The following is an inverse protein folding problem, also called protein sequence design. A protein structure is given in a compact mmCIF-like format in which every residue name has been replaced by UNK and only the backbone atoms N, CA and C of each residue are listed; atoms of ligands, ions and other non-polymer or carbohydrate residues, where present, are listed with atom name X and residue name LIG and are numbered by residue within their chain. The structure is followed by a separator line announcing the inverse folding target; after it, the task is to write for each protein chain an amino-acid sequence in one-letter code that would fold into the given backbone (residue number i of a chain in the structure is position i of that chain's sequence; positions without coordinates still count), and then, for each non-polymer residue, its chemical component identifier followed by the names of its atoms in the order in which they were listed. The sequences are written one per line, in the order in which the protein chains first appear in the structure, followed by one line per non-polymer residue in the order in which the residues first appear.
data_IF_479904556113
#
_entry.id   IF_479904556113
#
_cell.length_a   1.000
_cell.length_b   1.000
_cell.length_c   1.000
_cell.angle_alpha   90.00
_cell.angle_beta   90.00
_cell.angle_gamma   90.00
#
_symmetry.space_group_name_H-M   'P 1'
#
loop_
_entity.id
_entity.type
_entity.pdbx_description
1 polymer ?
#
# COMPACT_ATOMS: atom_id res chain seq x y z
N UNK A 1 -36.70 28.02 17.44
CA UNK A 1 -35.82 28.10 17.49
C UNK A 1 -34.56 26.44 17.24
N UNK A 2 -34.62 25.12 18.16
CA UNK A 2 -34.81 23.98 17.73
C UNK A 2 -35.03 23.16 16.66
N UNK A 3 -36.16 23.51 16.07
CA UNK A 3 -36.36 22.74 14.79
C UNK A 3 -35.10 23.72 13.62
N UNK A 4 -34.68 24.44 14.08
CA UNK A 4 -33.84 25.18 12.84
C UNK A 4 -32.88 24.55 12.88
N UNK A 5 -32.20 24.49 13.60
CA UNK A 5 -31.09 23.85 14.72
C UNK A 5 -30.32 22.70 14.10
N UNK A 6 -31.83 21.79 13.92
CA UNK A 6 -31.90 19.84 13.66
C UNK A 6 -31.66 20.20 12.47
N UNK A 7 -32.70 20.87 11.63
CA UNK A 7 -32.50 20.91 9.96
C UNK A 7 -31.05 21.02 9.59
N UNK A 8 -29.81 22.35 9.99
CA UNK A 8 -28.70 22.39 9.89
C UNK A 8 -27.78 21.59 10.55
N UNK A 9 -27.90 20.91 11.48
CA UNK A 9 -27.11 20.14 11.90
C UNK A 9 -26.84 18.92 11.05
N UNK A 10 -28.52 18.19 10.47
CA UNK A 10 -28.47 17.02 9.78
C UNK A 10 -27.88 17.29 8.41
N UNK A 11 -27.98 18.80 7.88
CA UNK A 11 -27.26 19.55 6.70
C UNK A 11 -26.23 19.19 6.53
N UNK A 12 -25.54 19.93 7.69
CA UNK A 12 -24.27 19.13 7.83
C UNK A 12 -23.46 18.45 7.99
N UNK A 13 -24.06 17.17 8.16
CA UNK A 13 -23.77 15.72 8.03
C UNK A 13 -23.43 15.28 6.75
N UNK A 14 -24.90 15.75 6.23
CA UNK A 14 -24.99 14.93 4.63
C UNK A 14 -24.03 15.79 3.83
N UNK A 15 -23.72 17.04 4.00
CA UNK A 15 -23.02 17.77 3.45
C UNK A 15 -21.43 17.14 3.39
N UNK A 16 -20.84 16.85 4.87
CA UNK A 16 -19.80 16.55 5.10
C UNK A 16 -19.72 14.81 4.95
N UNK A 17 -20.57 13.83 4.65
CA UNK A 17 -20.93 12.61 3.74
C UNK A 17 -20.16 12.81 2.43
N UNK A 18 -21.23 13.74 1.50
CA UNK A 18 -20.96 14.72 0.37
C UNK A 18 -19.54 14.86 -0.04
N UNK A 19 -19.19 15.46 0.72
CA UNK A 19 -17.64 15.91 0.71
C UNK A 19 -16.73 14.46 0.95
N UNK A 20 -17.19 14.13 1.56
CA UNK A 20 -15.76 12.51 2.08
C UNK A 20 -16.05 11.47 0.74
N UNK A 21 -17.46 11.41 0.01
CA UNK A 21 -17.68 10.20 -0.46
C UNK A 21 -16.78 10.70 -2.24
N UNK A 22 -17.13 12.36 -2.21
CA UNK A 22 -16.70 12.96 -3.92
C UNK A 22 -14.75 13.13 -3.71
N UNK A 23 -14.33 13.05 -2.60
CA UNK A 23 -12.83 13.03 -2.09
C UNK A 23 -12.46 11.40 -2.61
N UNK A 24 -13.01 10.85 -2.15
CA UNK A 24 -12.74 9.30 -2.17
C UNK A 24 -13.12 8.95 -3.53
N UNK A 25 -13.75 9.84 -4.30
CA UNK A 25 -14.12 9.29 -5.81
C UNK A 25 -13.02 9.81 -6.52
N UNK A 26 -12.23 11.16 -6.27
CA UNK A 26 -11.44 11.98 -6.90
C UNK A 26 -9.70 10.70 -6.19
N UNK A 27 -9.79 10.26 -5.56
CA UNK A 27 -8.71 9.43 -4.85
C UNK A 27 -8.78 8.20 -5.84
N UNK A 28 -9.87 7.18 -6.17
CA UNK A 28 -9.99 6.06 -6.07
C UNK A 28 -9.62 6.30 -8.04
N UNK A 29 -10.21 7.34 -8.59
CA UNK A 29 -10.00 7.64 -10.08
C UNK A 29 -8.42 7.78 -10.35
N UNK A 30 -7.88 8.78 -9.50
CA UNK A 30 -6.46 8.87 -9.46
C UNK A 30 -5.56 7.08 -8.97
N UNK A 31 -5.84 6.64 -8.42
CA UNK A 31 -5.34 5.32 -8.19
C UNK A 31 -5.33 4.33 -9.40
N UNK A 32 -6.58 4.53 -10.10
CA UNK A 32 -6.52 3.87 -11.08
C UNK A 32 -6.11 4.66 -12.42
N UNK A 33 -5.46 5.19 -12.64
CA UNK A 33 -5.05 6.28 -13.44
C UNK A 33 -3.45 5.66 -12.95
N UNK A 34 -3.05 5.26 -12.41
CA UNK A 34 -1.84 4.39 -11.84
C UNK A 34 -1.86 3.13 -12.42
N UNK A 35 -3.46 2.59 -12.08
CA UNK A 35 -2.97 1.20 -12.87
C UNK A 35 -2.81 0.92 -14.40
N UNK A 36 -3.83 1.91 -14.95
CA UNK A 36 -3.51 2.12 -16.34
C UNK A 36 -2.32 2.26 -17.20
N UNK A 37 -1.20 3.44 -16.27
CA UNK A 37 -0.34 3.52 -16.35
C UNK A 37 0.53 2.17 -16.44
N UNK A 38 0.45 1.79 -15.42
CA UNK A 38 1.30 0.37 -15.78
C UNK A 38 0.90 -0.71 -16.34
N UNK A 39 -0.08 -0.90 -17.03
CA UNK A 39 -0.88 -1.72 -18.03
C UNK A 39 -0.32 -1.03 -19.76
N UNK A 40 -0.19 0.27 -19.63
CA UNK A 40 0.41 1.01 -21.00
C UNK A 40 1.70 0.55 -20.85
N UNK A 41 2.61 0.47 -19.56
CA UNK A 41 4.15 0.31 -19.47
C UNK A 41 3.93 -1.24 -19.98
N UNK A 42 3.20 -2.11 -19.69
CA UNK A 42 3.52 -3.19 -20.24
C UNK A 42 2.75 -3.68 -21.45
N UNK A 43 2.03 -2.77 -22.08
CA UNK A 43 1.61 -3.42 -23.77
C UNK A 43 2.80 -2.52 -24.87
N UNK A 44 3.58 -2.05 -23.97
CA UNK A 44 4.83 -1.20 -24.91
C UNK A 44 5.96 -1.56 -24.77
N UNK A 45 6.22 -2.87 -24.04
CA UNK A 45 7.87 -3.36 -23.68
C UNK A 45 8.82 -2.28 -24.32
N UNK A 46 8.31 -2.32 -25.70
CA UNK A 46 9.67 -1.87 -26.54
C UNK A 46 9.77 -0.08 -26.15
N UNK A 47 9.28 0.37 -25.75
CA UNK A 47 9.44 1.53 -25.40
C UNK A 47 10.04 1.73 -23.78
N UNK A 48 9.90 0.96 -23.02
CA UNK A 48 10.46 0.63 -21.48
C UNK A 48 11.35 -0.49 -20.87
N UNK A 49 11.94 -1.19 -22.31
CA UNK A 49 12.46 -2.05 -21.95
C UNK A 49 14.18 -1.13 -22.82
N UNK A 50 14.91 -0.42 -21.91
CA UNK A 50 16.12 0.31 -21.42
C UNK A 50 17.07 -1.02 -21.65
N UNK A 51 16.86 -2.15 -21.51
CA UNK A 51 17.31 -3.35 -21.69
C UNK A 51 17.24 -4.26 -23.28
N UNK A 52 18.27 -4.92 -23.37
CA UNK A 52 17.76 -5.61 -24.31
C UNK A 52 16.90 -6.86 -24.97
N UNK A 53 15.93 -6.68 -26.54
CA UNK A 53 15.04 -7.10 -26.26
C UNK A 53 15.06 -8.95 -26.21
N UNK A 54 15.65 -9.51 -25.57
CA UNK A 54 15.67 -10.57 -25.12
C UNK A 54 16.25 -11.53 -23.53
N UNK A 55 15.82 -10.75 -22.68
CA UNK A 55 16.00 -11.35 -21.25
C UNK A 55 14.78 -10.10 -20.59
N UNK A 56 14.51 -10.98 -19.35
CA UNK A 56 13.12 -10.84 -18.79
C UNK A 56 12.79 -9.33 -18.30
N UNK A 57 11.87 -8.78 -17.70
CA UNK A 57 11.38 -7.29 -16.74
C UNK A 57 12.51 -6.96 -16.04
N UNK A 58 13.98 -7.16 -16.59
CA UNK A 58 14.86 -6.92 -15.70
C UNK A 58 15.03 -5.39 -15.13
N UNK A 59 15.21 -4.89 -13.76
CA UNK A 59 15.01 -3.86 -13.20
C UNK A 59 14.33 -2.93 -13.70
N UNK A 60 14.16 -2.24 -15.15
CA UNK A 60 13.43 -0.87 -15.23
C UNK A 60 11.72 -0.86 -15.12
N UNK A 61 11.66 -2.39 -15.54
CA UNK A 61 10.05 -2.72 -15.60
C UNK A 61 9.78 -2.65 -14.37
N UNK A 62 10.29 -3.65 -13.24
CA UNK A 62 10.36 -4.15 -12.18
C UNK A 62 9.92 -2.50 -11.03
N UNK A 63 10.59 -1.40 -11.73
CA UNK A 63 10.63 -0.53 -10.47
C UNK A 63 9.78 0.64 -11.25
N UNK A 64 9.75 0.78 -12.25
CA UNK A 64 8.51 1.33 -13.15
C UNK A 64 7.16 0.66 -12.44
N UNK A 65 6.84 -0.43 -12.53
CA UNK A 65 5.57 -1.21 -11.64
C UNK A 65 5.45 -1.16 -10.17
N UNK A 66 6.31 -0.83 -9.80
CA UNK A 66 6.61 -0.72 -7.82
C UNK A 66 6.56 0.89 -7.53
N UNK A 67 6.84 1.39 -8.55
CA UNK A 67 6.03 3.20 -8.38
C UNK A 67 4.88 3.63 -8.46
N UNK A 68 4.38 2.64 -9.60
CA UNK A 68 2.34 2.54 -9.78
C UNK A 68 1.78 2.38 -9.18
N UNK A 69 2.19 1.06 -8.59
CA UNK A 69 1.93 0.12 -7.22
C UNK A 69 1.63 1.06 -5.78
N UNK A 70 2.74 1.31 -5.93
CA UNK A 70 3.02 2.28 -4.40
C UNK A 70 2.13 3.84 -4.47
N UNK A 71 2.38 4.40 -5.63
CA UNK A 71 1.42 5.21 -5.58
C UNK A 71 -0.38 5.42 -5.73
N UNK A 72 -0.60 4.13 -6.37
CA UNK A 72 -1.90 3.49 -6.55
C UNK A 72 -2.79 3.54 -4.65
N UNK A 73 -1.49 3.27 -4.36
CA UNK A 73 -2.07 2.43 -2.88
C UNK A 73 -2.04 3.89 -1.92
N UNK A 74 -1.03 4.46 -2.50
CA UNK A 74 -0.94 6.25 -1.40
C UNK A 74 -1.77 7.03 -2.15
N UNK A 75 -2.39 6.72 -3.22
CA UNK A 75 -3.57 7.82 -3.73
C UNK A 75 -5.07 7.27 -3.37
N UNK A 76 -5.26 6.01 -3.73
CA UNK A 76 -6.69 5.06 -2.81
C UNK A 76 -6.81 5.74 -1.50
N UNK A 77 -5.55 6.08 -0.39
CA UNK A 77 -5.50 6.94 0.85
C UNK A 77 -5.84 8.10 1.19
N UNK A 78 -6.10 8.69 -0.51
CA UNK A 78 -5.73 10.34 -0.28
C UNK A 78 -4.55 10.97 0.20
N UNK A 79 -3.07 10.37 0.09
CA UNK A 79 -2.13 10.17 -0.01
C UNK A 79 -1.38 10.83 -1.14
N UNK A 80 -0.01 11.76 -1.51
CA UNK A 80 0.65 12.12 -2.10
C UNK A 80 1.88 10.95 -2.64
N UNK A 81 2.12 11.31 -4.14
CA UNK A 81 3.09 9.94 -4.61
C UNK A 81 3.98 10.12 -3.61
N UNK A 82 4.42 8.48 -3.39
CA UNK A 82 5.53 8.75 -2.46
C UNK A 82 6.53 7.58 -3.11
N UNK A 83 6.64 7.32 -4.86
CA UNK A 83 7.63 6.65 -5.31
C UNK A 83 7.63 7.47 -7.00
N UNK A 84 8.85 7.43 -7.39
CA UNK A 84 8.89 8.39 -8.67
C UNK A 84 10.05 6.97 -8.88
N UNK A 85 10.38 7.29 -10.50
CA UNK A 85 11.64 6.70 -11.41
C UNK A 85 11.92 7.81 -12.21
N UNK A 86 10.91 8.53 -12.23
CA UNK A 86 11.18 10.19 -12.61
C UNK A 86 12.62 10.94 -12.31
N UNK A 87 13.94 11.19 -13.35
CA UNK A 87 14.66 11.65 -12.94
C UNK A 87 15.91 10.69 -12.56
N UNK A 88 15.63 9.09 -12.40
CA UNK A 88 16.71 8.24 -12.81
C UNK A 88 16.94 7.73 -13.62
N UNK A 89 18.61 8.20 -14.01
CA UNK A 89 19.40 8.36 -14.72
C UNK A 89 19.43 6.90 -15.68
N UNK A 90 19.70 6.18 -16.83
CA UNK A 90 19.71 5.08 -17.01
C UNK A 90 20.88 4.08 -16.86
N UNK A 91 22.13 4.58 -16.09
CA UNK A 91 23.49 4.81 -15.71
C UNK A 91 23.26 4.50 -14.18
N UNK A 92 22.31 5.63 -13.53
CA UNK A 92 22.21 5.75 -12.21
C UNK A 92 22.47 4.23 -11.44
N UNK A 93 22.97 3.99 -10.32
CA UNK A 93 23.02 3.16 -9.30
C UNK A 93 21.93 1.94 -8.67
N UNK A 94 20.71 3.27 -8.69
CA UNK A 94 19.20 3.29 -8.29
C UNK A 94 18.43 2.89 -9.47
N UNK A 95 17.67 2.20 -9.31
CA UNK A 95 16.25 2.41 -10.42
C UNK A 95 15.52 2.61 -9.92
N UNK A 96 14.89 3.28 -8.54
CA UNK A 96 13.60 4.15 -7.80
C UNK A 96 14.18 5.53 -7.00
N UNK A 97 13.09 5.92 -6.74
CA UNK A 97 12.96 6.55 -5.45
C UNK A 97 11.84 6.55 -4.82
N UNK A 98 11.92 5.83 -3.30
CA UNK A 98 10.79 6.21 -2.31
C UNK A 98 10.89 6.67 -1.25
N UNK A 99 9.82 7.66 -1.22
CA UNK A 99 10.04 8.75 0.33
C UNK A 99 11.37 9.47 0.58
N UNK A 100 12.00 9.76 -0.65
CA UNK A 100 12.78 10.47 -1.06
C UNK A 100 13.97 9.81 -0.77
N UNK A 101 13.97 8.23 -0.58
CA UNK A 101 15.85 7.50 -0.13
C UNK A 101 15.24 6.12 -1.37
N UNK A 102 17.02 6.29 -2.21
CA UNK A 102 17.42 5.83 -3.60
C UNK A 102 16.99 4.25 -3.22
N UNK A 103 16.29 3.53 -4.18
CA UNK A 103 16.04 1.68 -4.06
C UNK A 103 17.01 1.15 -5.52
N UNK A 104 17.51 0.33 -5.25
CA UNK A 104 17.76 -0.97 -6.38
C UNK A 104 16.85 -1.86 -6.56
N UNK A 105 16.47 -2.53 -7.42
CA UNK A 105 15.30 -3.75 -7.08
C UNK A 105 16.35 -4.97 -7.64
N UNK A 106 16.26 -5.97 -6.29
CA UNK A 106 17.16 -7.26 -7.11
C UNK A 106 15.87 -8.21 -7.33
N UNK A 107 15.17 -8.29 -8.10
CA UNK A 107 14.56 -9.20 -8.34
C UNK A 107 15.09 -10.51 -9.33
N UNK A 108 15.78 -11.53 -8.80
CA UNK A 108 16.68 -12.70 -9.57
C UNK A 108 15.98 -13.67 -8.88
N UNK A 109 16.47 -14.76 -9.52
CA UNK A 109 15.56 -16.37 -8.96
C UNK A 109 16.50 -16.97 -7.79
N UNK A 110 15.85 -17.39 -6.55
CA UNK A 110 16.20 -17.79 -5.38
C UNK A 110 16.89 -17.01 -4.20
N UNK A 111 16.80 -17.35 -3.67
CA UNK A 111 16.76 -15.84 -2.50
C UNK A 111 18.12 -16.07 -2.03
N UNK A 112 19.05 -16.87 -2.20
CA UNK A 112 20.88 -16.92 -2.30
C UNK A 112 21.47 -15.87 -3.21
N UNK A 113 20.53 -16.12 -4.61
CA UNK A 113 21.11 -15.48 -5.36
C UNK A 113 20.88 -13.98 -5.59
N UNK A 114 19.26 -13.82 -4.94
CA UNK A 114 18.70 -12.05 -4.79
C UNK A 114 19.95 -11.24 -3.75
N UNK A 115 20.46 -12.42 -3.10
CA UNK A 115 21.25 -11.70 -1.92
C UNK A 115 22.60 -11.02 -2.38
N UNK A 116 23.18 -12.57 -3.17
CA UNK A 116 24.22 -12.32 -3.42
C UNK A 116 24.49 -10.73 -4.79
N UNK A 117 23.55 -10.74 -5.38
CA UNK A 117 22.95 -9.77 -5.89
C UNK A 117 23.05 -8.06 -5.45
N UNK A 118 22.45 -7.99 -4.02
CA UNK A 118 22.66 -7.28 -3.45
C UNK A 118 24.14 -7.02 -3.16
N UNK A 119 24.81 -7.64 -2.63
CA UNK A 119 26.34 -7.44 -2.20
C UNK A 119 27.19 -7.29 -3.12
N UNK A 120 27.12 -7.71 -4.73
CA UNK A 120 27.83 -7.23 -5.69
C UNK A 120 27.19 -5.98 -5.94
N UNK A 121 26.35 -5.50 -6.34
CA UNK A 121 25.55 -4.04 -6.29
C UNK A 121 26.30 -3.00 -5.29
N UNK A 122 26.07 -3.51 -4.03
CA UNK A 122 26.90 -2.63 -3.08
C UNK A 122 28.32 -2.62 -2.96
N UNK A 123 28.59 -3.93 -3.48
CA UNK A 123 30.10 -3.64 -3.21
C UNK A 123 30.70 -3.12 -4.78
N UNK A 124 30.09 -2.83 -6.19
CA UNK A 124 30.07 -1.96 -7.37
C UNK A 124 29.97 -0.85 -6.59
N UNK A 125 29.05 -0.10 -5.91
CA UNK A 125 28.64 1.42 -5.84
C UNK A 125 28.67 1.82 -4.23
N UNK A 126 29.41 1.26 -3.39
CA UNK A 126 29.54 1.57 -2.06
C UNK A 126 28.22 2.52 -1.40
N UNK A 127 27.85 2.51 -2.40
CA UNK A 127 26.85 4.00 -1.54
C UNK A 127 25.30 3.24 -0.15
N UNK A 128 25.56 3.17 0.96
CA UNK A 128 25.31 3.17 2.06
C UNK A 128 23.93 3.70 2.17
N UNK A 129 23.66 4.91 1.69
CA UNK A 129 22.49 5.75 2.03
C UNK A 129 21.21 4.74 1.08
N UNK A 130 21.81 4.13 0.11
CA UNK A 130 20.87 2.86 -0.94
C UNK A 130 19.97 2.21 -0.11
N UNK A 131 19.07 1.57 -0.53
CA UNK A 131 18.10 0.75 -0.17
C UNK A 131 18.10 -0.22 -1.20
N UNK A 132 17.73 -1.30 -0.88
CA UNK A 132 17.60 -2.58 -1.44
C UNK A 132 16.04 -2.99 -1.27
N UNK A 133 15.65 -3.28 -2.48
CA UNK A 133 13.93 -3.72 -2.77
C UNK A 133 13.91 -5.27 -3.54
N UNK A 134 13.93 -6.09 -2.70
CA UNK A 134 13.75 -7.50 -3.14
C UNK A 134 12.63 -8.40 -3.45
N UNK A 135 12.24 -9.40 -4.38
CA UNK A 135 10.61 -10.15 -3.94
C UNK A 135 10.38 -10.14 -2.74
N UNK A 136 9.22 -10.07 -2.41
CA UNK A 136 8.39 -10.39 -1.10
C UNK A 136 8.81 -11.72 -0.12
N UNK A 137 8.14 -12.78 -1.34
CA UNK A 137 8.64 -13.94 -1.07
C UNK A 137 9.80 -14.36 -0.79
N UNK A 138 10.78 -13.98 -1.24
CA UNK A 138 12.40 -13.68 -0.85
C UNK A 138 12.35 -13.59 0.73
N UNK A 139 12.12 -12.20 0.62
CA UNK A 139 12.38 -11.24 1.95
C UNK A 139 11.50 -12.13 3.62
N UNK A 140 10.16 -12.82 3.06
CA UNK A 140 9.51 -13.43 3.86
C UNK A 140 10.39 -14.86 4.33
N UNK A 141 10.73 -15.70 3.13
CA UNK A 141 11.87 -16.56 3.81
C UNK A 141 13.26 -16.24 4.47
N UNK A 142 13.62 -15.37 4.34
CA UNK A 142 14.68 -14.71 4.89
C UNK A 142 14.51 -14.38 6.47
N UNK A 143 13.42 -13.78 6.59
CA UNK A 143 12.60 -13.26 7.98
C UNK A 143 12.26 -14.19 8.44
N UNK A 144 11.87 -15.75 8.32
CA UNK A 144 11.26 -17.30 8.62
C UNK A 144 12.76 -17.64 9.49
N UNK A 145 13.75 -17.62 7.91
CA UNK A 145 14.70 -18.34 8.75
C UNK A 145 15.76 -18.08 9.97
N UNK A 146 15.15 -16.65 10.07
CA UNK A 146 16.56 -15.71 11.40
C UNK A 146 15.21 -16.09 12.19
N UNK A 147 13.92 -16.23 12.06
CA UNK A 147 13.35 -16.49 13.21
C UNK A 147 13.76 -18.00 13.77
N UNK A 148 14.68 -18.95 13.45
CA UNK A 148 14.17 -20.13 13.28
C UNK A 148 13.00 -21.13 12.83
N UNK A 149 12.24 -20.54 12.05
CA UNK A 149 11.06 -21.14 11.51
C UNK A 149 11.56 -21.39 9.84
N UNK A 150 12.80 -21.66 9.80
CA UNK A 150 13.22 -21.75 8.15
C UNK A 150 12.09 -22.90 7.62
N UNK A 151 11.50 -22.47 5.98
CA UNK A 151 10.84 -23.32 5.30
C UNK A 151 11.49 -25.18 5.07
N UNK A 152 10.54 -26.13 5.03
CA UNK A 152 10.81 -27.37 5.03
C UNK A 152 11.53 -28.04 3.79
N UNK A 153 11.73 -26.78 2.55
CA UNK A 153 11.71 -27.23 1.10
C UNK A 153 13.28 -27.12 1.16
N UNK A 154 13.94 -26.24 1.96
CA UNK A 154 15.23 -25.64 2.40
C UNK A 154 16.19 -26.65 3.02
N UNK A 155 17.44 -26.89 2.53
CA UNK A 155 18.45 -27.75 3.24
C UNK A 155 19.08 -26.65 3.77
N UNK A 156 20.10 -27.18 5.02
CA UNK A 156 20.78 -26.65 5.99
C UNK A 156 21.84 -25.82 5.09
N UNK A 157 22.35 -26.72 4.66
CA UNK A 157 23.58 -25.54 3.30
C UNK A 157 22.90 -24.36 2.55
N UNK A 158 21.55 -24.21 2.41
CA UNK A 158 20.98 -23.31 2.06
C UNK A 158 20.48 -22.61 2.82
N UNK A 159 19.92 -22.85 4.07
CA UNK A 159 19.68 -21.79 5.21
C UNK A 159 21.21 -20.84 5.62
N UNK A 160 22.45 -21.85 5.64
CA UNK A 160 23.77 -21.09 6.37
C UNK A 160 24.19 -20.31 5.27
N UNK A 161 23.64 -20.75 3.87
CA UNK A 161 24.52 -19.59 2.69
C UNK A 161 23.86 -18.03 3.08
N UNK A 162 22.57 -18.25 2.99
CA UNK A 162 21.91 -17.63 3.24
C UNK A 162 21.93 -16.60 4.35
N UNK A 163 21.93 -16.65 5.82
CA UNK A 163 22.55 -16.27 6.87
C UNK A 163 24.01 -15.64 6.68
N UNK A 164 25.07 -16.45 5.80
CA UNK A 164 26.17 -15.60 6.04
C UNK A 164 25.91 -14.55 5.36
N UNK A 165 25.06 -14.58 3.97
CA UNK A 165 25.14 -13.23 3.01
C UNK A 165 24.39 -12.46 3.88
N UNK A 166 23.01 -12.44 4.82
CA UNK A 166 22.82 -11.92 5.33
C UNK A 166 23.57 -10.60 6.13
N UNK A 167 24.76 -11.63 7.26
CA UNK A 167 25.46 -11.17 7.82
C UNK A 167 26.34 -10.53 7.26
N UNK A 168 27.04 -10.88 6.07
CA UNK A 168 28.11 -10.16 5.33
C UNK A 168 27.43 -8.49 5.03
N UNK A 169 26.01 -8.49 4.19
CA UNK A 169 25.47 -7.27 4.07
C UNK A 169 25.35 -6.48 5.29
N UNK A 170 25.16 -6.97 6.23
CA UNK A 170 24.99 -6.35 7.83
C UNK A 170 26.61 -5.82 7.86
N UNK A 171 27.71 -6.77 7.53
CA UNK A 171 28.85 -6.02 7.71
C UNK A 171 29.47 -5.23 6.93
N UNK A 172 29.44 -5.04 5.83
CA UNK A 172 29.61 -4.21 5.11
C UNK A 172 28.82 -2.92 5.03
N UNK A 173 27.52 -3.23 5.34
CA UNK A 173 26.63 -1.46 5.35
C UNK A 173 26.81 -1.04 6.59
N UNK A 174 27.17 -1.36 7.50
CA UNK A 174 26.99 -1.29 8.93
C UNK A 174 25.60 -0.92 9.52
N UNK A 175 24.80 -1.47 8.79
CA UNK A 175 22.95 -1.56 8.82
C UNK A 175 22.77 -2.58 9.05
N UNK A 176 21.05 -2.64 9.83
CA UNK A 176 21.03 -4.02 10.28
C UNK A 176 20.15 -4.50 8.70
N UNK A 177 20.33 -5.89 8.65
CA UNK A 177 19.42 -6.35 7.02
C UNK A 177 17.42 -5.84 7.21
N UNK A 178 17.22 -5.37 8.24
CA UNK A 178 15.50 -5.33 8.05
C UNK A 178 15.76 -2.85 7.53
N UNK A 179 16.94 -2.84 7.71
CA UNK A 179 16.50 -1.04 7.35
C UNK A 179 17.42 -0.91 5.93
N UNK A 180 18.67 -2.16 5.87
CA UNK A 180 18.92 -2.11 4.39
C UNK A 180 18.13 -2.54 3.14
N UNK A 181 17.63 -3.67 3.33
CA UNK A 181 17.04 -4.46 2.71
C UNK A 181 15.43 -4.36 3.25
N UNK A 182 14.91 -3.91 2.00
CA UNK A 182 13.14 -3.85 1.95
C UNK A 182 12.54 -5.04 1.04
N UNK A 183 11.02 -5.45 1.78
CA UNK A 183 10.09 -6.46 1.01
C UNK A 183 9.86 -5.35 -0.44
N UNK A 184 9.78 -6.18 -1.41
CA UNK A 184 8.77 -5.63 -2.48
C UNK A 184 7.41 -5.48 -2.16
N UNK A 185 6.32 -5.33 -3.43
CA UNK A 185 5.09 -5.00 -3.09
C UNK A 185 5.16 -6.74 -3.70
N UNK A 186 5.91 -6.89 -4.64
CA UNK A 186 4.84 -8.01 -5.54
C UNK A 186 6.23 -9.04 -4.99
N UNK A 187 5.77 -10.36 -5.77
CA UNK A 187 6.73 -11.81 -5.28
C UNK A 187 7.51 -11.77 -6.27
N UNK A 188 8.34 -12.94 -6.56
CA UNK A 188 9.13 -13.08 -7.72
C UNK A 188 8.60 -13.52 -8.83
N UNK A 189 7.39 -14.80 -8.89
CA UNK A 189 6.56 -15.12 -9.86
C UNK A 189 5.53 -13.59 -10.54
N UNK A 190 5.69 -12.86 -9.83
CA UNK A 190 4.70 -11.44 -9.96
C UNK A 190 5.41 -10.31 -11.40
N UNK A 191 7.16 -11.13 -10.99
CA UNK A 191 7.39 -9.77 -12.51
C UNK A 191 7.67 -10.67 -13.25
N UNK A 192 7.49 -12.04 -14.06
CA UNK A 192 7.48 -12.63 -15.14
C UNK A 192 6.91 -11.79 -16.27
N UNK A 193 7.40 -12.09 -17.22
CA UNK A 193 6.14 -12.04 -18.58
C UNK A 193 4.98 -12.36 -18.65
N UNK A 194 5.34 -13.34 -18.12
CA UNK A 194 4.17 -14.77 -18.68
C UNK A 194 2.93 -14.08 -17.83
N UNK A 195 3.48 -13.63 -16.48
CA UNK A 195 2.20 -13.42 -15.17
C UNK A 195 1.72 -11.70 -14.89
N UNK A 196 2.61 -10.99 -15.72
CA UNK A 196 2.51 -9.26 -15.33
C UNK A 196 1.00 -8.62 -15.93
N UNK A 197 0.50 -9.41 -16.62
CA UNK A 197 -0.64 -9.05 -17.14
C UNK A 197 -2.22 -9.21 -16.09
N UNK A 198 -2.03 -10.37 -15.46
CA UNK A 198 -2.35 -11.49 -14.58
C UNK A 198 -2.50 -10.74 -13.12
N UNK A 199 -1.22 -10.09 -12.90
CA UNK A 199 -0.45 -9.37 -11.46
C UNK A 199 -1.19 -7.61 -11.53
N UNK A 200 -0.85 -7.80 -12.72
CA UNK A 200 -2.21 -5.93 -12.56
C UNK A 200 -3.46 -5.86 -12.68
N UNK A 201 -4.16 -6.83 -13.20
CA UNK A 201 -5.45 -7.15 -12.56
C UNK A 201 -5.55 -7.50 -11.43
N UNK A 202 -4.99 -7.76 -10.60
CA UNK A 202 -5.17 -8.65 -9.55
C UNK A 202 -4.92 -7.00 -8.52
N UNK A 203 -3.98 -6.57 -8.79
CA UNK A 203 -3.48 -5.43 -8.29
C UNK A 203 -4.58 -4.20 -8.65
N UNK A 204 -5.04 -4.32 -9.25
CA UNK A 204 -6.50 -3.31 -9.91
C UNK A 204 -7.73 -3.85 -8.64
N UNK A 205 -7.85 -5.26 -8.77
CA UNK A 205 -9.54 -5.85 -8.45
C UNK A 205 -8.84 -5.62 -6.94
N UNK A 206 -7.94 -5.23 -6.31
CA UNK A 206 -7.16 -5.14 -4.66
C UNK A 206 -7.91 -3.42 -4.48
N UNK A 207 -7.49 -2.55 -5.41
CA UNK A 207 -7.84 -1.30 -5.24
C UNK A 207 -9.29 -1.36 -5.05
N UNK A 208 -10.16 -1.56 -6.22
CA UNK A 208 -11.68 -1.82 -6.15
C UNK A 208 -12.32 -1.96 -4.97
N UNK A 209 -11.64 -3.27 -4.69
CA UNK A 209 -12.05 -3.60 -3.24
C UNK A 209 -11.76 -2.91 -2.36
N UNK A 210 -10.48 -2.32 -2.09
CA UNK A 210 -10.42 -1.39 -0.95
C UNK A 210 -10.72 -0.02 -1.06
N UNK A 211 -11.57 0.36 -2.24
CA UNK A 211 -12.39 1.62 -2.27
C UNK A 211 -13.71 1.30 -2.20
N UNK A 212 -14.10 0.17 -1.98
CA UNK A 212 -15.78 -0.10 -1.81
C UNK A 212 -15.51 -0.29 0.11
N UNK A 213 -14.35 -0.59 0.77
CA UNK A 213 -14.37 -0.41 1.97
C UNK A 213 -14.19 0.58 2.87
N UNK A 214 -13.40 1.81 1.86
CA UNK A 214 -13.26 2.95 2.17
C UNK A 214 -15.05 3.75 2.33
N UNK A 215 -15.58 3.44 0.99
CA UNK A 215 -17.21 3.99 1.15
C UNK A 215 -17.79 3.30 1.79
N UNK A 216 -17.80 2.28 2.45
CA UNK A 216 -18.27 1.65 3.74
C UNK A 216 -18.26 2.00 4.44
N UNK A 217 -17.11 2.87 4.99
CA UNK A 217 -16.61 3.31 6.37
C UNK A 217 -17.18 4.45 6.08
N UNK A 218 -16.90 5.13 5.01
CA UNK A 218 -17.28 6.59 4.72
C UNK A 218 -18.92 6.63 5.18
N UNK A 219 -20.11 5.76 4.77
CA UNK A 219 -21.46 5.29 5.21
C UNK A 219 -21.67 5.31 6.27
N UNK A 220 -20.85 4.34 6.90
CA UNK A 220 -21.40 4.14 8.56
C UNK A 220 -20.70 5.15 9.20
N UNK A 221 -19.03 6.22 9.20
CA UNK A 221 -19.47 7.37 9.88
C UNK A 221 -20.13 8.63 9.99
N UNK A 222 -21.02 8.27 8.71
CA UNK A 222 -21.88 9.32 8.77
C UNK A 222 -23.59 8.98 8.98
N UNK A 223 -23.81 7.25 9.55
CA UNK A 223 -24.58 6.40 10.35
C UNK A 223 -24.42 6.56 11.59
N UNK A 224 -23.19 6.53 12.19
CA UNK A 224 -23.14 7.19 13.72
C UNK A 224 -23.02 8.25 13.55
N UNK A 225 -22.66 9.20 13.40
CA UNK A 225 -22.45 10.69 13.21
C UNK A 225 -24.23 11.34 13.59
N UNK A 226 -25.21 10.60 12.32
CA UNK A 226 -26.36 10.87 12.90
C UNK A 226 -27.19 10.31 13.84
N UNK A 227 -26.85 9.04 14.12
CA UNK A 227 -27.23 8.35 15.83
C UNK A 227 -26.62 8.83 16.75
N UNK A 228 -25.29 9.67 16.97
CA UNK A 228 -24.98 10.27 18.07
C UNK A 228 -25.80 11.82 18.32
N UNK A 229 -25.98 12.31 17.09
CA UNK A 229 -26.53 13.28 16.85
C UNK A 229 -28.49 13.31 17.92
N UNK A 230 -28.83 11.89 17.25
CA UNK A 230 -30.40 11.66 17.64
C UNK A 230 -30.23 11.34 19.23
N UNK A 231 -29.26 10.21 19.43
CA UNK A 231 -29.13 10.04 20.94
C UNK A 231 -28.95 11.27 22.43
N UNK A 232 -27.98 12.04 22.08
CA UNK A 232 -28.27 13.39 22.50
C UNK A 232 -29.41 14.68 22.24
N UNK A 233 -30.48 13.92 21.98
CA UNK A 233 -32.00 14.34 21.92
C UNK A 233 -32.58 14.38 23.76
N UNK A 234 -31.75 13.22 23.86
CA UNK A 234 -32.95 13.25 25.15
C UNK A 234 -34.12 13.04 25.11
N UNK A 235 -34.81 12.52 26.39
CA UNK A 235 -36.64 12.63 26.79
C UNK A 235 -36.84 14.14 25.99
N UNK A 236 -37.87 14.24 25.25
CA UNK A 236 -38.70 15.45 24.96
C UNK A 236 -38.99 15.91 26.48
N UNK A 237 -39.17 17.06 26.67
CA UNK A 237 -39.93 17.72 28.12
C UNK A 237 -41.69 17.70 27.82
N UNK A 238 -41.93 17.05 26.50
CA UNK A 238 -43.41 16.92 26.57
C UNK A 238 -43.92 15.54 26.79
N UNK A 239 -42.76 14.62 27.18
CA UNK A 239 -42.98 13.36 27.26
C UNK A 239 -43.49 13.08 28.92
N UNK A 240 -42.38 14.00 29.83
CA UNK A 240 -42.40 14.35 30.78
C UNK A 240 -43.78 15.08 32.05
N UNK A 241 -44.53 15.94 30.69
CA UNK A 241 -45.54 16.60 31.27
C UNK A 241 -46.37 15.76 30.75
N UNK A 242 -46.31 14.87 29.40
CA UNK A 242 -47.63 14.36 29.52
C UNK A 242 -47.66 12.91 30.59
N UNK A 243 -46.91 12.89 31.18
CA UNK A 243 -46.72 11.46 32.42
C UNK A 243 -47.55 12.79 33.94
N UNK A 244 -46.86 13.83 33.82
CA UNK A 244 -47.50 14.72 35.01
C UNK A 244 -49.37 15.36 34.58
N UNK A 245 -49.88 14.94 33.53
CA UNK A 245 -51.00 15.24 33.44
C UNK A 245 -51.78 14.24 33.57
N UNK A 246 -51.19 13.44 32.83
CA UNK A 246 -51.91 11.64 33.50
C UNK A 246 -51.76 11.31 34.54
N UNK A 247 -51.04 12.04 35.65
CA UNK A 247 -51.18 11.32 36.98
C UNK A 247 -52.22 12.58 37.82
N UNK A 248 -52.22 13.95 37.46
CA UNK A 248 -53.09 14.76 37.90
C UNK A 248 -54.87 14.37 37.31
N UNK A 249 -54.67 13.75 36.19
CA UNK A 249 -56.21 13.17 36.29
C UNK A 249 -56.44 12.09 36.53
N UNK A 250 -55.40 11.13 37.19
CA UNK A 250 -55.94 9.77 38.07
C UNK A 250 -55.71 10.23 39.73
N UNK A 251 -55.87 11.26 40.04
CA UNK A 251 -55.97 11.91 41.55
C UNK A 251 -57.19 12.68 41.49
N UNK A 252 -57.72 12.80 40.40
CA UNK A 252 -59.41 13.73 40.92
C UNK A 252 -60.63 12.76 40.57
N UNK A 253 -60.42 11.44 40.47
CA UNK A 253 -61.47 10.22 41.05
C UNK A 253 -61.07 9.44 41.93
#
# INVERSE_FOLDING_TARGET
MEKSIHRETNRSNCEGKLQSQQNQNLNFETALNYMMKMRQFLSEPKKYTRFRANETWRSSGTSGSQCTERNAWAAIKGQSEVATFDDVARTAPEDFILDGIKYQSKFINGTNNTLKHVLEHFGKYQDSSMNYSIPKDQFNIIKAIRLGQAPSDLNDKSIRAILQKVEEIERQTGRSFQEIVKPSVSNYSDAQLGTVGETVSKHQDQIVDENQRIQDEIQKDAREKTKSIEAKKGPSIGEGVKLLVQQQQLRLH
#
